data_IF_149254882106
#
_entry.id   IF_149254882106
#
_cell.length_a   1.000
_cell.length_b   1.000
_cell.length_c   1.000
_cell.angle_alpha   90.00
_cell.angle_beta   90.00
_cell.angle_gamma   90.00
#
_symmetry.space_group_name_H-M   'P 1'
#
loop_
_entity.id
_entity.type
_entity.pdbx_description
1 polymer ?
#
# COMPACT_ATOMS: atom_id res chain seq x y z
N UNK A 1 9.48 -15.70 -15.16
CA UNK A 1 10.41 -14.14 -15.17
C UNK A 1 9.95 -13.48 -14.01
N UNK A 2 8.97 -13.56 -13.42
CA UNK A 2 8.52 -12.34 -12.29
C UNK A 2 9.60 -12.67 -11.01
N UNK A 3 9.42 -13.90 -10.69
CA UNK A 3 10.50 -14.44 -10.04
C UNK A 3 11.28 -15.02 -9.85
N UNK A 4 11.74 -15.48 -11.46
CA UNK A 4 13.53 -15.39 -11.69
C UNK A 4 14.31 -14.17 -11.10
N UNK A 5 13.49 -13.09 -11.90
CA UNK A 5 14.10 -11.69 -11.42
C UNK A 5 14.12 -11.22 -10.19
N UNK A 6 12.69 -11.46 -9.09
CA UNK A 6 12.78 -11.54 -7.75
C UNK A 6 14.16 -12.11 -7.30
N UNK A 7 14.23 -13.60 -7.60
CA UNK A 7 15.22 -14.38 -6.99
C UNK A 7 17.10 -13.36 -7.64
N UNK A 8 16.75 -13.40 -8.66
CA UNK A 8 18.18 -12.95 -9.04
C UNK A 8 18.16 -11.20 -8.43
N UNK A 9 17.45 -10.59 -8.36
CA UNK A 9 17.65 -9.30 -7.37
C UNK A 9 17.33 -9.05 -6.26
N UNK A 10 17.05 -10.25 -5.28
CA UNK A 10 17.06 -10.65 -3.77
C UNK A 10 15.69 -9.84 -3.55
N UNK A 11 15.08 -9.59 -3.60
CA UNK A 11 13.34 -9.13 -4.05
C UNK A 11 12.85 -9.99 -3.41
N UNK A 12 12.94 -9.90 -1.95
CA UNK A 12 11.23 -10.68 -1.48
C UNK A 12 9.86 -10.48 -1.72
N UNK A 13 9.08 -11.84 -1.56
CA UNK A 13 7.93 -11.89 -2.41
C UNK A 13 6.93 -12.20 -1.33
N UNK A 14 5.96 -11.23 -0.99
CA UNK A 14 4.64 -11.42 -0.43
C UNK A 14 3.88 -12.53 -0.97
N UNK A 15 3.58 -13.79 -1.13
CA UNK A 15 2.45 -14.08 -2.37
C UNK A 15 1.12 -14.32 -1.63
N UNK A 16 -0.06 -13.15 -2.19
CA UNK A 16 -1.57 -13.85 -2.22
C UNK A 16 -1.82 -15.23 -2.75
N UNK A 17 -2.20 -15.86 -2.28
CA UNK A 17 -3.44 -16.53 -2.72
C UNK A 17 -4.68 -16.06 -3.47
N UNK A 18 -5.40 -16.08 -4.65
CA UNK A 18 -5.97 -15.10 -5.39
C UNK A 18 -7.42 -14.90 -4.88
N UNK A 19 -7.74 -14.68 -3.23
CA UNK A 19 -8.94 -14.36 -2.70
C UNK A 19 -9.00 -12.85 -1.92
N UNK A 20 -9.83 -12.12 -2.56
CA UNK A 20 -9.71 -10.55 -2.12
C UNK A 20 -10.86 -10.63 -1.75
N UNK A 21 -11.21 -9.65 -0.77
CA UNK A 21 -12.95 -8.36 -0.93
C UNK A 21 -13.95 -9.70 -0.59
N UNK A 22 -14.14 -10.98 -0.37
CA UNK A 22 -15.19 -11.69 -0.84
C UNK A 22 -15.06 -12.69 0.55
N UNK A 23 -16.28 -13.11 0.65
CA UNK A 23 -16.72 -14.21 1.58
C UNK A 23 -16.85 -15.85 0.51
N UNK A 24 -15.89 -16.32 0.25
CA UNK A 24 -15.30 -17.68 -0.56
C UNK A 24 -16.68 -19.33 -0.12
N UNK A 25 -17.25 -19.20 -0.86
CA UNK A 25 -18.09 -20.74 -0.47
C UNK A 25 -17.11 -22.09 -0.34
N UNK A 26 -16.37 -22.01 0.42
CA UNK A 26 -15.58 -23.48 0.56
C UNK A 26 -15.92 -24.50 0.88
N UNK A 27 -17.05 -25.10 0.27
CA UNK A 27 -17.65 -26.31 0.20
C UNK A 27 -17.42 -26.88 -1.51
N UNK A 28 -18.05 -28.47 -1.02
CA UNK A 28 -18.05 -28.66 -2.34
C UNK A 28 -16.87 -29.38 -3.25
N UNK A 29 -17.43 -29.13 -4.67
CA UNK A 29 -16.52 -29.07 -5.84
C UNK A 29 -15.58 -28.08 -5.77
N UNK A 30 -16.16 -26.81 -5.14
CA UNK A 30 -15.34 -25.30 -5.53
C UNK A 30 -13.99 -25.47 -4.33
N UNK A 31 -14.09 -25.99 -3.39
CA UNK A 31 -13.11 -26.35 -2.24
C UNK A 31 -11.95 -27.10 -3.03
N UNK A 32 -12.24 -28.07 -3.32
CA UNK A 32 -11.71 -29.09 -4.14
C UNK A 32 -10.77 -28.51 -4.94
N UNK A 33 -11.63 -27.68 -6.20
CA UNK A 33 -10.84 -26.55 -6.93
C UNK A 33 -9.64 -25.93 -6.51
N UNK A 34 -10.19 -24.86 -4.97
CA UNK A 34 -9.22 -24.56 -4.22
C UNK A 34 -7.95 -25.22 -3.55
N UNK A 35 -8.34 -26.54 -3.46
CA UNK A 35 -7.48 -27.21 -2.91
C UNK A 35 -6.56 -27.37 -4.05
N UNK A 36 -6.59 -27.85 -4.54
CA UNK A 36 -5.89 -28.04 -6.09
C UNK A 36 -5.22 -27.16 -6.89
N UNK A 37 -5.85 -25.69 -7.40
CA UNK A 37 -5.20 -24.61 -7.91
C UNK A 37 -4.39 -24.17 -6.40
N UNK A 38 -4.37 -24.48 -5.24
CA UNK A 38 -3.49 -24.18 -4.66
C UNK A 38 -2.20 -25.12 -4.53
N UNK A 39 -2.34 -26.54 -4.41
CA UNK A 39 -1.75 -27.05 -4.85
C UNK A 39 -0.55 -27.23 -6.14
N UNK A 40 -1.00 -26.63 -7.40
CA UNK A 40 -0.41 -26.21 -8.28
C UNK A 40 0.12 -25.48 -8.43
N UNK A 41 -0.51 -24.02 -7.93
CA UNK A 41 -0.09 -23.18 -7.33
C UNK A 41 1.69 -22.97 -6.55
N UNK A 42 1.54 -23.58 -5.50
CA UNK A 42 2.82 -23.76 -4.11
C UNK A 42 3.50 -24.82 -5.12
N UNK A 43 3.33 -25.55 -5.65
CA UNK A 43 4.28 -26.93 -6.14
C UNK A 43 4.93 -25.95 -7.47
N UNK A 44 4.34 -24.90 -8.38
CA UNK A 44 5.24 -24.08 -9.23
C UNK A 44 5.80 -23.10 -8.58
N UNK A 45 5.90 -22.65 -7.64
CA UNK A 45 6.60 -21.42 -6.71
C UNK A 45 7.56 -21.99 -5.53
N UNK A 46 7.29 -23.08 -5.24
CA UNK A 46 8.16 -23.52 -3.88
C UNK A 46 9.79 -23.12 -4.03
N UNK A 47 10.25 -23.34 -5.33
CA UNK A 47 11.65 -23.44 -5.68
C UNK A 47 12.55 -21.85 -5.85
N UNK A 48 11.44 -20.78 -5.61
CA UNK A 48 11.62 -19.77 -5.74
C UNK A 48 12.82 -19.30 -4.22
N UNK A 49 13.51 -18.79 -4.50
CA UNK A 49 13.95 -18.03 -3.13
C UNK A 49 13.36 -16.96 -2.56
N UNK A 50 12.70 -16.22 -3.62
CA UNK A 50 12.07 -14.98 -3.34
C UNK A 50 11.01 -15.12 -2.67
N UNK A 51 9.98 -16.10 -2.40
CA UNK A 51 8.92 -16.53 -1.50
C UNK A 51 9.52 -16.48 -0.09
N UNK A 52 9.08 -15.30 0.37
CA UNK A 52 8.83 -15.34 1.70
C UNK A 52 7.79 -15.60 2.90
N UNK A 53 6.83 -15.54 2.20
CA UNK A 53 5.51 -15.96 2.72
C UNK A 53 4.82 -15.92 1.76
N UNK A 54 3.51 -16.92 1.90
CA UNK A 54 2.15 -17.65 1.36
C UNK A 54 1.21 -16.47 2.34
N UNK A 55 0.65 -15.76 1.67
CA UNK A 55 -0.88 -14.94 2.38
C UNK A 55 -1.98 -15.76 2.09
N UNK A 56 -3.65 -16.13 2.61
CA UNK A 56 -4.45 -16.78 2.34
C UNK A 56 -5.60 -15.86 1.49
N UNK A 57 -5.52 -14.37 2.50
CA UNK A 57 -6.62 -13.65 1.15
C UNK A 57 -6.05 -12.20 1.61
N UNK A 58 -6.70 -11.12 0.59
CA UNK A 58 -6.70 -10.17 1.19
C UNK A 58 -7.97 -9.66 1.48
N UNK A 59 -8.32 -8.82 3.04
CA UNK A 59 -8.99 -8.23 3.72
C UNK A 59 -10.90 -9.07 3.63
N UNK A 60 -10.65 -10.50 3.60
CA UNK A 60 -11.84 -11.03 3.79
C UNK A 60 -11.87 -11.19 5.20
N UNK A 61 -11.34 -11.49 6.31
CA UNK A 61 -11.46 -10.94 7.76
C UNK A 61 -12.24 -9.86 7.82
N UNK A 62 -11.00 -8.46 7.79
CA UNK A 62 -11.46 -7.37 8.31
C UNK A 62 -13.00 -6.94 7.83
N UNK A 63 -13.13 -7.31 5.90
CA UNK A 63 -14.52 -7.06 5.27
C UNK A 63 -15.93 -7.56 6.36
N UNK A 64 -15.24 -9.09 6.90
CA UNK A 64 -16.81 -9.65 7.81
C UNK A 64 -16.95 -9.12 8.89
N UNK A 65 -16.08 -8.74 9.91
CA UNK A 65 -15.90 -8.16 11.03
C UNK A 65 -15.70 -6.82 11.07
N UNK A 66 -15.69 -5.97 10.46
CA UNK A 66 -15.35 -4.14 10.52
C UNK A 66 -16.09 -3.58 9.00
N UNK A 67 -16.68 -3.84 7.61
CA UNK A 67 -17.09 -3.43 7.05
C UNK A 67 -19.03 -3.86 7.39
N UNK A 68 -19.00 -4.69 8.12
CA UNK A 68 -20.89 -4.90 8.26
C UNK A 68 -21.18 -5.51 7.85
N UNK A 69 -20.55 -6.48 6.89
CA UNK A 69 -21.43 -8.22 6.51
C UNK A 69 -22.18 -8.71 7.40
N UNK A 70 -21.04 -9.69 8.19
CA UNK A 70 -21.55 -10.17 9.76
C UNK A 70 -22.86 -9.25 9.77
N UNK A 71 -22.59 -8.59 10.48
CA UNK A 71 -23.28 -7.96 11.34
C UNK A 71 -25.34 -7.49 10.20
N UNK A 72 -24.70 -7.35 8.61
CA UNK A 72 -25.88 -7.58 7.80
C UNK A 72 -26.39 -8.99 7.75
N UNK A 73 -25.88 -9.81 7.73
CA UNK A 73 -26.37 -11.33 7.58
C UNK A 73 -26.62 -11.80 8.11
N UNK A 74 -26.10 -11.75 9.94
CA UNK A 74 -26.80 -12.26 11.16
C UNK A 74 -28.12 -11.63 11.40
N UNK A 75 -28.35 -10.27 10.77
CA UNK A 75 -29.54 -9.91 10.97
C UNK A 75 -30.86 -10.66 10.44
N UNK A 76 -30.28 -11.10 9.26
CA UNK A 76 -31.15 -11.51 8.38
C UNK A 76 -31.24 -13.03 8.65
N UNK A 77 -29.97 -13.84 8.83
CA UNK A 77 -29.97 -15.41 9.16
C UNK A 77 -28.82 -15.27 9.70
N UNK A 78 -28.42 -15.54 11.53
CA UNK A 78 -27.59 -15.97 12.13
C UNK A 78 -26.49 -17.81 11.78
N UNK A 79 -27.69 -18.50 11.06
CA UNK A 79 -27.26 -19.99 11.12
C UNK A 79 -26.20 -19.95 9.60
N UNK A 80 -26.77 -19.27 8.73
CA UNK A 80 -26.19 -18.58 7.34
C UNK A 80 -24.70 -17.81 7.56
N UNK A 81 -24.64 -16.96 8.42
CA UNK A 81 -23.38 -16.40 8.67
C UNK A 81 -22.72 -17.11 9.33
N UNK A 82 -23.04 -17.55 10.39
CA UNK A 82 -22.00 -18.86 11.15
C UNK A 82 -21.27 -19.97 10.05
N UNK A 83 -22.75 -20.02 9.21
CA UNK A 83 -21.59 -21.06 8.17
C UNK A 83 -20.68 -20.26 7.09
N UNK A 84 -21.09 -19.17 6.63
CA UNK A 84 -20.06 -18.40 5.81
C UNK A 84 -18.59 -18.67 6.69
N UNK A 85 -18.57 -18.36 8.06
CA UNK A 85 -17.79 -17.83 9.08
C UNK A 85 -16.60 -19.29 8.80
N UNK A 86 -17.71 -20.05 8.95
CA UNK A 86 -16.99 -21.78 9.20
C UNK A 86 -16.09 -22.16 7.56
N UNK A 87 -16.97 -22.14 6.82
CA UNK A 87 -16.54 -22.18 5.55
C UNK A 87 -14.98 -21.04 5.39
N UNK A 88 -15.31 -20.01 5.81
CA UNK A 88 -13.60 -19.08 5.97
C UNK A 88 -12.63 -19.77 6.66
N UNK A 89 -12.82 -20.11 7.68
CA UNK A 89 -12.14 -20.70 8.29
C UNK A 89 -11.17 -22.05 7.73
N UNK A 90 -12.33 -23.56 7.10
CA UNK A 90 -12.56 -23.94 6.34
C UNK A 90 -11.12 -23.90 5.21
N UNK A 91 -10.99 -22.66 4.89
CA UNK A 91 -9.77 -22.31 3.58
C UNK A 91 -9.06 -21.40 4.27
N UNK A 92 -9.06 -21.39 4.82
CA UNK A 92 -7.83 -19.74 4.96
C UNK A 92 -7.24 -20.44 6.57
N UNK A 93 -7.89 -21.52 7.62
CA UNK A 93 -7.10 -21.90 8.56
C UNK A 93 -7.08 -23.16 8.84
N UNK A 94 -7.52 -24.25 7.90
CA UNK A 94 -7.38 -25.52 7.05
C UNK A 94 -7.14 -25.80 5.78
N UNK A 95 -7.33 -25.91 4.85
CA UNK A 95 -7.17 -25.87 3.90
C UNK A 95 -5.89 -25.52 3.05
N UNK A 96 -6.02 -24.30 2.87
CA UNK A 96 -4.58 -23.21 2.33
C UNK A 96 -3.14 -23.70 3.08
N UNK A 97 -3.37 -23.41 4.56
CA UNK A 97 -1.99 -23.86 5.33
C UNK A 97 -1.96 -25.23 5.12
N UNK A 98 -2.75 -26.08 5.06
CA UNK A 98 -2.14 -27.42 4.65
C UNK A 98 -1.23 -27.65 3.88
N UNK A 99 -1.81 -27.21 2.43
CA UNK A 99 -1.34 -27.13 1.04
C UNK A 99 0.13 -26.28 1.43
N UNK A 100 0.51 -25.86 2.00
CA UNK A 100 1.55 -24.89 2.41
C UNK A 100 2.40 -25.60 3.25
N UNK A 101 1.95 -26.42 4.34
CA UNK A 101 2.87 -27.05 5.42
C UNK A 101 3.17 -28.64 4.52
N UNK A 102 2.48 -28.74 2.99
CA UNK A 102 2.60 -30.33 2.72
C UNK A 102 3.89 -30.33 1.52
N UNK A 103 3.63 -29.13 0.89
CA UNK A 103 4.40 -28.73 -0.79
C UNK A 103 5.62 -27.53 -0.39
N UNK A 104 5.35 -26.72 0.41
CA UNK A 104 6.54 -25.81 0.97
C UNK A 104 6.81 -26.10 2.65
N UNK A 105 7.41 -27.09 3.40
CA UNK A 105 7.60 -26.83 4.15
C UNK A 105 8.60 -25.82 4.82
N UNK A 106 8.75 -24.73 5.63
CA UNK A 106 9.74 -24.17 6.09
C UNK A 106 8.79 -22.81 5.57
N UNK A 107 8.27 -22.51 4.33
CA UNK A 107 7.46 -21.34 4.17
C UNK A 107 6.51 -20.49 5.38
N UNK A 108 6.71 -19.74 5.73
CA UNK A 108 5.41 -19.13 6.40
C UNK A 108 4.27 -18.55 5.50
N UNK A 109 3.16 -19.30 6.38
CA UNK A 109 1.80 -18.96 6.20
C UNK A 109 1.01 -17.93 7.14
N UNK A 110 0.50 -16.97 6.25
CA UNK A 110 -0.73 -15.77 6.97
C UNK A 110 -1.62 -16.00 6.53
N UNK A 111 -2.94 -15.74 7.49
CA UNK A 111 -4.16 -16.41 6.87
C UNK A 111 -4.97 -15.46 6.22
N UNK A 112 -4.48 -14.04 6.53
CA UNK A 112 -5.35 -13.07 5.90
C UNK A 112 -4.50 -11.98 5.91
N UNK A 113 -4.24 -10.25 5.40
CA UNK A 113 -3.97 -9.55 5.46
C UNK A 113 -5.03 -8.28 5.36
N UNK A 114 -5.24 -7.20 6.51
CA UNK A 114 -4.36 -7.41 7.38
C UNK A 114 -5.13 -8.43 8.18
N UNK A 115 -4.02 -8.59 9.64
CA UNK A 115 -4.63 -9.96 10.28
C UNK A 115 -3.96 -9.47 11.47
N UNK A 116 -4.23 -9.94 12.51
CA UNK A 116 -3.27 -10.42 14.23
C UNK A 116 -4.00 -11.77 14.49
N UNK A 117 -4.87 -12.02 14.78
CA UNK A 117 -5.51 -13.03 15.47
C UNK A 117 -6.94 -13.40 14.95
N UNK A 118 -7.18 -14.46 14.68
CA UNK A 118 -8.61 -15.38 14.12
C UNK A 118 -9.84 -14.89 14.88
N UNK A 119 -10.34 -13.77 13.92
CA UNK A 119 -11.66 -13.50 14.72
C UNK A 119 -11.76 -11.86 15.42
N UNK A 120 -10.57 -11.46 15.25
CA UNK A 120 -9.93 -9.86 15.84
C UNK A 120 -9.80 -8.99 14.31
N UNK A 121 -10.48 -7.46 14.56
CA UNK A 121 -9.62 -6.68 13.78
C UNK A 121 -8.30 -6.72 13.64
N UNK A 122 -7.52 -6.37 12.76
CA UNK A 122 -6.12 -6.16 13.29
C UNK A 122 -6.05 -4.57 13.73
N UNK A 123 -5.08 -4.68 14.98
CA UNK A 123 -4.35 -4.12 15.85
C UNK A 123 -3.15 -3.01 15.51
N UNK A 124 -2.91 -2.18 16.43
CA UNK A 124 -1.81 -1.79 16.26
C UNK A 124 -0.63 -2.36 17.01
N UNK A 125 -0.69 -3.17 17.63
CA UNK A 125 0.78 -4.13 18.39
C UNK A 125 1.22 -5.15 17.44
N UNK A 126 -0.04 -6.13 17.07
CA UNK A 126 0.24 -7.56 16.40
C UNK A 126 0.07 -7.48 14.82
N UNK A 127 1.09 -8.05 14.26
CA UNK A 127 -0.04 -8.63 12.79
C UNK A 127 0.50 -7.32 12.07
N UNK A 128 0.36 -7.52 11.42
CA UNK A 128 -0.09 -6.63 9.80
C UNK A 128 -1.44 -5.27 10.05
N UNK A 129 -1.17 -4.58 9.82
CA UNK A 129 -2.16 -3.43 9.13
C UNK A 129 -2.62 -2.95 7.64
N UNK A 130 -3.85 -2.61 7.27
CA UNK A 130 -3.90 -1.95 6.08
C UNK A 130 -4.79 -0.32 6.33
N UNK A 131 -3.97 0.58 6.38
CA UNK A 131 -4.31 1.77 6.88
C UNK A 131 -4.89 2.91 5.62
N UNK A 132 -6.25 3.04 5.96
CA UNK A 132 -7.04 3.63 4.97
C UNK A 132 -7.36 4.70 5.49
N UNK A 133 -7.58 5.08 6.35
CA UNK A 133 -8.12 6.68 7.22
C UNK A 133 -7.35 7.60 6.11
N UNK A 134 -6.34 8.08 5.88
CA UNK A 134 -6.06 8.79 4.55
C UNK A 134 -6.38 7.98 3.72
N UNK A 135 -7.08 8.83 2.57
CA UNK A 135 -7.37 8.44 1.51
C UNK A 135 -9.09 7.89 1.49
N UNK A 136 -9.35 7.03 1.87
CA UNK A 136 -11.03 6.33 2.16
C UNK A 136 -11.73 6.87 3.31
N UNK A 137 -10.81 7.24 4.40
CA UNK A 137 -11.66 7.93 5.81
C UNK A 137 -10.96 9.67 5.70
N UNK A 138 -10.84 9.57 4.61
CA UNK A 138 -10.31 11.13 4.40
C UNK A 138 -9.80 12.09 5.17
N UNK A 139 -9.17 11.22 5.95
CA UNK A 139 -7.85 11.89 7.35
C UNK A 139 -6.85 12.87 6.44
N UNK A 140 -6.40 13.33 7.09
CA UNK A 140 -5.51 14.52 6.59
C UNK A 140 -4.40 13.61 5.92
N UNK A 141 -3.26 14.15 5.40
CA UNK A 141 -2.06 13.52 4.55
C UNK A 141 -1.04 13.53 6.17
N UNK A 142 -0.82 14.47 6.91
CA UNK A 142 -0.34 14.54 7.97
C UNK A 142 -0.73 13.09 9.63
N UNK A 143 -1.76 12.68 8.99
CA UNK A 143 -2.29 11.50 9.67
C UNK A 143 -1.16 10.36 9.87
N UNK A 144 -0.92 10.11 8.83
CA UNK A 144 0.45 8.91 8.68
C UNK A 144 1.35 9.08 9.86
N UNK A 145 1.93 10.65 10.26
CA UNK A 145 2.66 10.71 11.26
C UNK A 145 2.23 10.15 12.42
N UNK A 146 1.14 10.14 12.99
CA UNK A 146 0.21 9.79 14.23
C UNK A 146 0.80 8.25 14.12
N UNK A 147 0.09 7.65 13.09
CA UNK A 147 -0.04 5.80 12.92
C UNK A 147 0.74 5.16 13.73
N UNK A 148 0.61 4.44 14.11
CA UNK A 148 1.64 3.19 14.38
C UNK A 148 1.17 1.68 14.17
N UNK A 149 2.16 0.52 13.70
CA UNK A 149 1.88 -0.43 13.14
C UNK A 149 3.48 -1.26 13.59
N UNK A 150 3.21 -2.40 14.05
CA UNK A 150 4.32 -3.93 13.46
C UNK A 150 4.92 -3.68 12.06
N UNK A 151 3.84 -3.71 11.23
CA UNK A 151 3.78 -3.73 9.46
C UNK A 151 3.24 -3.12 9.38
N UNK A 152 2.94 -2.24 8.17
CA UNK A 152 2.14 -1.33 7.00
C UNK A 152 1.88 -2.50 5.80
N UNK A 153 0.74 -3.52 5.57
CA UNK A 153 0.96 -3.82 4.48
C UNK A 153 0.37 -3.46 3.28
N UNK A 154 -0.87 -2.27 3.84
CA UNK A 154 -1.48 -1.67 2.70
C UNK A 154 -1.75 -0.15 3.09
N UNK A 155 -1.53 0.67 2.40
CA UNK A 155 -2.09 2.01 2.22
C UNK A 155 -1.46 2.72 0.99
N UNK A 156 -2.06 3.97 0.63
CA UNK A 156 -2.18 4.45 -1.12
C UNK A 156 -2.82 5.95 -0.41
N UNK A 157 -2.65 6.29 -2.08
CA UNK A 157 -3.28 7.21 -2.33
C UNK A 157 -3.61 7.83 -3.69
N UNK A 158 -4.58 8.24 -4.44
CA UNK A 158 -4.54 8.10 -5.72
C UNK A 158 -4.37 9.21 -6.70
N UNK A 159 -3.38 9.02 -7.78
CA UNK A 159 -3.40 10.18 -8.49
C UNK A 159 -4.22 9.28 -10.49
N UNK A 160 -4.32 10.63 -11.20
CA UNK A 160 -4.28 10.15 -12.46
C UNK A 160 -2.77 9.75 -13.62
N UNK A 161 -2.76 8.65 -14.75
CA UNK A 161 -1.75 8.92 -14.94
C UNK A 161 -1.43 10.59 -15.53
N UNK A 162 0.04 10.48 -16.19
CA UNK A 162 0.56 11.60 -16.61
C UNK A 162 -0.32 12.33 -18.17
N UNK A 163 -0.01 13.55 -18.45
CA UNK A 163 -0.83 14.12 -19.77
C UNK A 163 -0.59 13.42 -21.17
N UNK A 164 0.52 12.58 -21.63
CA UNK A 164 0.62 11.85 -22.79
C UNK A 164 0.34 10.52 -22.35
N UNK A 165 -0.26 9.65 -21.08
CA UNK A 165 -0.99 8.55 -21.04
C UNK A 165 -2.63 9.07 -21.08
N UNK A 166 -3.33 9.91 -20.45
CA UNK A 166 -4.58 10.75 -20.28
C UNK A 166 -4.76 10.75 -22.03
N UNK A 167 -4.00 11.47 -22.82
CA UNK A 167 -4.41 11.67 -24.12
C UNK A 167 -4.72 10.15 -24.69
N UNK A 168 -4.20 9.57 -24.48
CA UNK A 168 -4.60 7.95 -25.06
C UNK A 168 -6.05 7.22 -25.17
N UNK A 169 -6.67 7.76 -24.17
CA UNK A 169 -8.32 7.16 -24.18
C UNK A 169 -8.73 8.71 -24.14
N UNK A 170 -8.43 9.48 -23.55
CA UNK A 170 -9.58 10.86 -23.48
C UNK A 170 -8.71 11.88 -24.81
N UNK A 171 -8.42 11.80 -25.97
CA UNK A 171 -7.68 12.63 -26.92
C UNK A 171 -8.30 13.54 -27.47
N UNK A 172 -9.71 13.98 -27.13
CA UNK A 172 -10.78 15.78 -27.33
C UNK A 172 -10.14 16.46 -25.88
N UNK A 173 -9.98 17.49 -26.02
CA UNK A 173 -9.69 18.19 -25.48
C UNK A 173 -11.28 18.62 -24.11
N UNK A 174 -12.41 18.47 -24.99
CA UNK A 174 -13.33 18.61 -24.11
C UNK A 174 -13.64 17.58 -22.79
N UNK A 175 -12.68 16.43 -23.27
CA UNK A 175 -12.62 15.46 -22.05
C UNK A 175 -12.08 15.91 -21.18
N UNK A 176 -11.05 16.90 -21.27
CA UNK A 176 -9.67 16.99 -20.13
C UNK A 176 -10.66 17.84 -18.79
N UNK A 177 -11.50 17.20 -18.09
CA UNK A 177 -12.38 17.75 -17.10
C UNK A 177 -12.46 16.11 -15.83
N UNK A 178 -11.99 16.63 -14.96
CA UNK A 178 -12.02 15.22 -13.96
C UNK A 178 -13.66 14.29 -13.99
N UNK A 179 -14.90 15.47 -14.32
CA UNK A 179 -15.71 14.78 -14.06
C UNK A 179 -16.74 14.61 -15.80
N UNK A 180 -15.52 14.53 -16.56
CA UNK A 180 -16.10 14.44 -17.44
C UNK A 180 -16.68 12.61 -17.85
N UNK A 181 -17.13 12.36 -18.61
CA UNK A 181 -17.87 10.76 -19.07
C UNK A 181 -16.81 9.94 -19.09
N UNK A 182 -15.67 10.41 -19.57
CA UNK A 182 -14.43 9.57 -20.49
C UNK A 182 -12.99 9.61 -18.45
N UNK A 183 -13.60 10.79 -18.07
CA UNK A 183 -12.70 10.58 -16.79
C UNK A 183 -12.98 9.80 -15.59
N UNK A 184 -14.16 9.76 -15.20
CA UNK A 184 -15.30 9.22 -14.55
C UNK A 184 -15.01 7.38 -14.76
N UNK A 185 -15.45 7.02 -16.39
CA UNK A 185 -15.28 5.80 -16.57
C UNK A 185 -13.84 4.98 -16.41
N UNK A 186 -12.80 6.07 -16.37
CA UNK A 186 -11.46 5.72 -16.22
C UNK A 186 -10.89 6.06 -14.59
N UNK A 187 -11.40 5.34 -13.77
CA UNK A 187 -11.47 5.58 -12.03
C UNK A 187 -11.40 4.85 -11.28
N UNK A 188 -10.41 3.80 -10.92
CA UNK A 188 -10.53 2.49 -10.42
C UNK A 188 -10.72 2.34 -8.85
N UNK A 189 -10.88 4.04 -8.31
CA UNK A 189 -11.76 4.00 -7.16
C UNK A 189 -13.28 4.26 -7.07
N UNK A 190 -13.68 4.22 -8.27
CA UNK A 190 -15.32 4.54 -8.30
C UNK A 190 -15.90 5.86 -8.29
N UNK A 191 -16.81 6.48 -8.41
CA UNK A 191 -17.62 7.31 -9.20
C UNK A 191 -16.84 8.93 -7.88
N UNK A 192 -16.95 8.21 -6.69
CA UNK A 192 -16.44 9.59 -5.66
C UNK A 192 -14.60 9.96 -5.73
N UNK A 193 -14.18 9.10 -6.35
CA UNK A 193 -12.45 9.25 -6.38
C UNK A 193 -11.88 10.36 -7.14
N UNK A 194 -12.58 11.16 -7.97
CA UNK A 194 -12.11 12.15 -8.70
C UNK A 194 -12.55 13.07 -7.94
N UNK A 195 -13.51 13.46 -7.18
CA UNK A 195 -13.94 14.24 -6.09
C UNK A 195 -13.17 14.54 -5.07
N UNK A 196 -12.53 13.07 -4.49
CA UNK A 196 -11.52 12.90 -3.69
C UNK A 196 -10.29 13.48 -4.05
N UNK A 197 -9.84 13.15 -5.47
CA UNK A 197 -8.44 13.75 -5.26
C UNK A 197 -8.50 14.85 -5.70
N UNK A 198 -9.29 15.91 -5.73
CA UNK A 198 -9.78 17.18 -6.05
C UNK A 198 -9.77 17.72 -4.03
N UNK A 199 -10.70 17.39 -3.76
CA UNK A 199 -10.96 17.57 -2.38
C UNK A 199 -9.38 17.71 -1.53
N UNK A 200 -8.31 16.83 -1.56
CA UNK A 200 -7.00 16.21 -0.83
C UNK A 200 -6.00 17.72 -1.57
N UNK A 201 -6.33 17.61 -3.28
CA UNK A 201 -5.34 19.01 -3.88
C UNK A 201 -5.87 20.10 -3.39
N UNK A 202 -6.89 20.21 -3.17
CA UNK A 202 -7.87 21.80 -2.90
C UNK A 202 -7.26 22.25 -1.39
N UNK A 203 -6.91 21.50 -0.67
CA UNK A 203 -6.29 21.57 0.60
C UNK A 203 -4.80 21.71 0.96
N UNK A 204 -4.34 20.99 0.20
CA UNK A 204 -2.48 21.37 0.13
C UNK A 204 -2.01 22.56 -0.39
N UNK A 205 -3.10 22.64 -1.69
CA UNK A 205 -2.22 23.66 -2.82
C UNK A 205 -3.86 24.73 -3.30
N UNK A 206 -3.17 25.48 -3.96
CA UNK A 206 -4.45 26.81 -4.91
C UNK A 206 -5.00 25.66 -6.06
N UNK A 207 -6.24 26.37 -6.02
CA UNK A 207 -6.85 25.96 -7.35
C UNK A 207 -6.02 25.73 -8.79
N UNK A 208 -6.17 24.74 -9.44
CA UNK A 208 -5.43 25.02 -10.51
C UNK A 208 -5.77 25.43 -11.61
N UNK A 209 -4.52 26.27 -12.19
CA UNK A 209 -5.21 26.96 -13.76
C UNK A 209 -6.04 26.08 -14.80
N UNK A 210 -5.25 25.26 -15.09
CA UNK A 210 -6.00 24.06 -16.46
C UNK A 210 -5.54 22.64 -16.00
N UNK A 211 -6.13 22.07 -16.47
CA UNK A 211 -6.14 20.29 -16.44
C UNK A 211 -4.72 19.82 -16.52
N UNK A 212 -4.09 20.33 -17.15
CA UNK A 212 -2.56 20.00 -17.35
C UNK A 212 -1.90 20.37 -15.95
N UNK A 213 -2.04 21.73 -15.49
CA UNK A 213 -1.45 21.79 -13.77
C UNK A 213 -2.50 20.86 -12.67
N UNK A 214 -3.24 20.56 -13.00
CA UNK A 214 -4.14 19.92 -12.39
C UNK A 214 -3.63 18.02 -12.09
N UNK A 215 -3.24 17.73 -13.01
CA UNK A 215 -1.93 16.81 -13.05
C UNK A 215 -0.96 16.55 -12.34
N UNK A 216 -0.50 17.53 -12.84
CA UNK A 216 1.10 18.23 -12.34
C UNK A 216 0.97 18.25 -11.15
N UNK A 217 -0.16 19.03 -10.18
CA UNK A 217 0.30 18.76 -8.69
C UNK A 217 -0.67 18.07 -8.22
N UNK A 218 -1.40 17.18 -9.05
CA UNK A 218 -2.07 15.76 -8.61
C UNK A 218 -1.11 14.47 -8.50
N UNK A 219 0.19 14.87 -9.21
CA UNK A 219 1.11 14.44 -9.24
C UNK A 219 2.02 13.87 -7.99
N UNK A 220 2.51 15.14 -7.44
CA UNK A 220 3.15 15.68 -6.59
C UNK A 220 2.17 15.64 -5.79
N UNK A 221 1.10 15.51 -5.20
CA UNK A 221 0.55 15.54 -4.11
C UNK A 221 0.57 13.49 -3.52
N UNK A 222 0.05 12.99 -4.59
CA UNK A 222 0.52 11.38 -4.43
C UNK A 222 1.40 11.11 -4.04
N UNK A 223 3.17 11.53 -4.66
CA UNK A 223 3.84 11.32 -3.97
C UNK A 223 4.41 11.89 -2.49
N UNK A 224 4.12 13.21 -2.52
CA UNK A 224 4.27 13.47 -1.18
C UNK A 224 3.22 12.89 0.39
N UNK A 225 2.01 12.65 -0.46
CA UNK A 225 1.23 12.17 0.66
C UNK A 225 2.06 10.32 0.61
N UNK A 226 2.47 9.31 0.01
CA UNK A 226 3.18 8.25 0.20
C UNK A 226 4.63 8.42 0.56
N UNK A 227 5.61 9.47 0.10
CA UNK A 227 6.58 9.64 0.84
C UNK A 227 6.66 9.83 2.46
N UNK A 228 5.56 10.68 2.76
CA UNK A 228 5.15 11.08 4.02
C UNK A 228 5.13 9.63 5.26
N UNK A 229 4.18 8.88 4.31
CA UNK A 229 3.73 7.47 4.75
C UNK A 229 4.66 6.67 5.30
N UNK A 230 5.62 6.59 4.19
CA UNK A 230 6.95 5.91 4.47
C UNK A 230 8.42 6.06 6.02
N UNK A 231 8.39 7.60 5.33
CA UNK A 231 9.28 8.33 6.33
C UNK A 231 8.53 7.63 7.57
N UNK A 232 7.47 8.42 8.21
CA UNK A 232 7.01 8.28 8.71
C UNK A 232 7.19 6.74 9.59
N UNK A 233 6.49 5.39 8.91
CA UNK A 233 6.91 4.06 9.18
C UNK A 233 8.35 3.69 9.52
N UNK A 234 9.51 4.19 8.46
CA UNK A 234 10.52 3.83 8.83
C UNK A 234 11.37 4.85 10.07
N UNK A 235 10.77 6.02 10.28
CA UNK A 235 10.97 6.34 11.89
C UNK A 235 10.87 5.54 12.82
N UNK A 236 9.42 4.87 13.09
CA UNK A 236 9.41 3.80 13.67
C UNK A 236 10.35 2.74 13.86
N UNK A 237 10.92 2.75 13.44
CA UNK A 237 12.23 1.44 13.93
C UNK A 237 12.63 1.38 14.67
N UNK A 238 12.54 0.46 15.74
CA UNK A 238 12.73 -1.00 15.15
C UNK A 238 11.27 -1.73 15.66
N UNK A 239 10.55 -0.68 15.76
CA UNK A 239 8.68 -1.19 16.06
C UNK A 239 8.26 -1.94 15.13
N UNK A 240 8.16 -0.58 14.25
CA UNK A 240 7.51 -0.96 12.39
C UNK A 240 8.81 -1.63 11.74
N UNK A 241 8.81 -2.85 11.06
CA UNK A 241 10.00 -3.50 10.44
C UNK A 241 8.84 -3.68 9.25
N UNK A 242 8.42 -3.01 8.76
CA UNK A 242 7.88 -3.33 7.31
C UNK A 242 6.56 -2.38 6.39
N UNK A 243 6.68 -1.92 5.81
CA UNK A 243 5.63 -0.74 4.65
C UNK A 243 5.61 -1.55 3.21
N UNK A 244 4.59 -1.82 3.26
CA UNK A 244 4.11 -1.84 1.37
C UNK A 244 3.07 -0.63 1.43
N UNK A 245 3.17 -0.19 -0.02
CA UNK A 245 2.30 0.78 -0.73
C UNK A 245 1.12 -0.22 -1.38
N UNK A 246 0.20 0.58 -1.61
CA UNK A 246 -0.66 -0.15 -2.62
C UNK A 246 -0.93 1.28 -3.36
N UNK A 247 -0.70 1.16 -4.94
CA UNK A 247 0.11 -0.36 -5.49
C UNK A 247 1.29 -0.01 -6.54
N UNK A 248 2.04 -1.03 -7.22
CA UNK A 248 3.07 -0.51 -8.39
C UNK A 248 2.33 -0.31 -9.40
N UNK A 249 1.43 -1.20 -10.44
CA UNK A 249 1.61 -0.85 -11.40
C UNK A 249 -0.21 -0.88 -11.79
N UNK A 250 -0.76 -0.34 -12.99
CA UNK A 250 -2.12 -0.66 -13.30
C UNK A 250 -2.45 -1.82 -14.25
N UNK A 251 -3.21 -2.42 -14.27
CA UNK A 251 -3.89 -3.58 -15.36
C UNK A 251 -4.31 -3.10 -16.51
N UNK A 252 -4.77 -1.25 -16.98
CA UNK A 252 -5.82 -0.52 -17.87
C UNK A 252 -5.16 0.55 -17.34
N UNK A 253 -5.49 1.59 -18.66
CA UNK A 253 -5.66 3.04 -18.11
C UNK A 253 -6.54 3.47 -17.31
N UNK A 254 -6.15 4.10 -16.47
CA UNK A 254 -6.88 4.76 -15.16
C UNK A 254 -6.61 5.46 -14.19
N UNK A 255 -7.18 6.42 -13.97
CA UNK A 255 -6.77 7.28 -12.21
C UNK A 255 -6.86 5.83 -11.25
N UNK A 256 -5.62 6.04 -10.34
CA UNK A 256 -5.36 4.67 -9.31
C UNK A 256 -4.43 5.29 -8.29
N UNK A 257 -4.57 4.15 -7.50
CA UNK A 257 -2.86 4.55 -6.48
C UNK A 257 -1.74 3.71 -6.78
N UNK A 258 -2.05 3.39 -8.33
CA UNK A 258 -0.56 2.82 -8.94
C UNK A 258 0.90 3.90 -9.20
N UNK A 259 2.11 3.56 -8.91
CA UNK A 259 3.11 4.64 -9.37
C UNK A 259 3.38 4.62 -10.74
N UNK A 260 2.93 3.57 -11.39
CA UNK A 260 3.52 2.88 -13.02
C UNK A 260 2.00 2.44 -13.34
N UNK A 261 2.02 3.99 -14.45
CA UNK A 261 0.54 3.42 -14.98
C UNK A 261 0.58 2.37 -15.82
N UNK A 262 -0.46 2.31 -16.75
CA UNK A 262 -0.73 1.39 -18.01
C UNK A 262 0.14 1.05 -19.05
N UNK A 263 0.38 2.20 -19.69
CA UNK A 263 1.25 2.06 -20.49
C UNK A 263 2.58 2.40 -20.41
N UNK A 264 3.29 2.32 -18.76
CA UNK A 264 4.82 1.57 -18.22
C UNK A 264 5.01 3.20 -18.12
N UNK A 265 4.14 4.30 -18.34
CA UNK A 265 4.95 5.32 -17.08
C UNK A 265 5.51 5.43 -16.08
N UNK A 266 5.91 6.31 -14.93
CA UNK A 266 6.01 6.50 -14.19
C UNK A 266 5.45 7.53 -13.85
N UNK A 267 4.92 7.43 -12.56
CA UNK A 267 4.17 8.54 -11.85
C UNK A 267 4.77 9.57 -11.60
N UNK A 268 5.01 10.63 -10.79
CA UNK A 268 5.86 11.28 -9.48
C UNK A 268 6.29 10.43 -8.30
N UNK A 269 5.19 9.62 -8.05
CA UNK A 269 4.83 8.87 -6.45
C UNK A 269 6.50 7.82 -6.72
N UNK A 270 6.74 7.38 -8.15
CA UNK A 270 7.69 6.42 -8.37
C UNK A 270 9.06 7.08 -7.46
N UNK A 271 9.39 8.20 -7.83
CA UNK A 271 10.68 8.94 -7.93
C UNK A 271 10.79 9.00 -6.01
N UNK A 272 9.49 9.47 -5.62
CA UNK A 272 9.08 10.15 -4.23
C UNK A 272 9.65 8.98 -3.14
N UNK A 273 9.19 7.33 -3.97
CA UNK A 273 9.04 6.27 -3.40
C UNK A 273 10.61 5.71 -3.31
N UNK A 274 11.16 5.99 -4.34
CA UNK A 274 12.72 5.33 -4.68
C UNK A 274 13.60 5.92 -3.15
N UNK A 275 13.27 7.45 -3.33
CA UNK A 275 14.04 8.30 -2.20
C UNK A 275 13.62 7.91 -0.66
N UNK A 276 12.43 7.97 -0.34
CA UNK A 276 11.58 7.00 0.72
C UNK A 276 12.59 6.20 0.97
N UNK A 277 12.93 4.88 0.60
CA UNK A 277 13.60 3.79 0.47
C UNK A 277 14.97 3.74 0.39
N UNK A 278 15.25 4.49 0.17
CA UNK A 278 17.07 4.86 -0.13
C UNK A 278 17.56 4.14 1.36
N UNK A 279 18.55 3.14 0.78
CA UNK A 279 19.30 2.58 2.19
C UNK A 279 19.41 3.63 3.89
N UNK A 280 19.59 4.71 3.79
CA UNK A 280 20.07 5.51 4.36
C UNK A 280 19.01 7.08 4.09
N UNK A 281 17.76 6.74 5.19
CA UNK A 281 16.85 7.78 5.17
C UNK A 281 17.30 9.12 6.15
N UNK A 282 16.83 10.19 5.48
CA UNK A 282 16.93 11.53 6.08
C UNK A 282 15.69 12.08 6.54
N UNK A 283 14.93 12.01 7.53
CA UNK A 283 13.69 12.83 7.06
C UNK A 283 13.37 13.45 8.51
N UNK A 284 13.18 14.96 8.00
CA UNK A 284 12.67 16.17 9.07
C UNK A 284 11.38 15.96 9.45
N UNK A 285 10.91 16.54 10.37
CA UNK A 285 9.56 16.37 10.91
C UNK A 285 9.58 17.23 11.68
N UNK A 286 8.41 18.29 11.90
CA UNK A 286 8.09 19.38 12.99
C UNK A 286 7.00 18.40 14.17
N UNK A 287 7.62 18.79 15.48
CA UNK A 287 6.85 18.48 16.31
C UNK A 287 6.59 19.52 17.23
N UNK A 288 5.40 19.94 17.06
CA UNK A 288 5.73 21.54 18.02
C UNK A 288 6.28 22.49 17.52
N UNK A 289 6.80 22.91 17.83
CA UNK A 289 7.97 23.89 18.07
C UNK A 289 9.61 23.33 17.52
N UNK A 290 9.58 22.47 17.05
CA UNK A 290 11.00 21.71 17.05
C UNK A 290 10.81 20.90 16.06
N UNK A 291 12.20 21.30 15.13
CA UNK A 291 12.35 20.39 14.13
C UNK A 291 13.43 19.14 14.64
N UNK A 292 12.99 18.10 14.40
CA UNK A 292 13.53 16.71 14.80
C UNK A 292 14.09 16.06 13.26
N UNK A 293 15.06 15.82 13.22
CA UNK A 293 15.87 15.47 12.22
C UNK A 293 16.43 13.34 12.42
N UNK A 294 15.18 12.91 11.49
CA UNK A 294 15.82 10.95 11.89
C UNK A 294 17.07 11.00 11.02
N UNK A 295 17.46 10.15 11.28
CA UNK A 295 18.53 9.02 10.25
C UNK A 295 18.65 7.90 10.30
N UNK A 296 18.01 6.94 9.67
CA UNK A 296 17.31 5.77 9.83
C UNK A 296 18.24 4.84 8.37
N UNK A 297 19.18 3.63 9.08
CA UNK A 297 19.35 3.05 8.13
C UNK A 297 19.01 1.12 8.09
N UNK A 298 18.90 1.12 6.92
CA UNK A 298 18.27 -0.52 6.85
C UNK A 298 19.57 -0.95 6.29
N UNK A 299 21.18 -0.74 6.27
CA UNK A 299 21.99 -1.37 6.26
C UNK A 299 22.48 -1.89 7.78
N UNK A 300 23.12 -3.54 7.30
CA UNK A 300 23.49 -4.10 8.05
C UNK A 300 24.85 -3.78 8.88
N UNK A 301 25.64 -2.83 8.08
CA UNK A 301 27.02 -2.34 8.85
C UNK A 301 26.97 -1.33 9.60
N UNK A 302 27.61 -0.63 10.81
CA UNK A 302 27.46 1.18 10.73
C UNK A 302 27.90 1.60 9.89
N UNK A 303 27.33 2.71 9.82
CA UNK A 303 27.42 3.62 8.88
C UNK A 303 27.93 5.39 9.69
N UNK A 304 28.58 5.38 8.81
CA UNK A 304 28.70 7.25 9.45
C UNK A 304 28.92 8.71 8.56
N UNK A 305 28.48 9.77 8.66
CA UNK A 305 28.30 10.70 7.58
C UNK A 305 28.50 11.81 8.69
N UNK A 306 28.14 13.15 7.68
CA UNK A 306 28.05 14.21 8.29
C UNK A 306 26.57 15.00 7.72
N UNK A 307 25.92 15.07 8.90
CA UNK A 307 24.67 15.68 8.25
C UNK A 307 24.53 17.47 8.55
N UNK A 308 23.98 18.19 7.54
CA UNK A 308 23.75 19.16 7.14
C UNK A 308 22.46 19.41 7.50
N UNK A 309 22.20 20.58 8.12
CA UNK A 309 21.01 21.64 8.04
C UNK A 309 21.15 23.24 7.71
N UNK A 310 20.86 22.86 6.77
CA UNK A 310 20.25 24.42 6.05
C UNK A 310 18.79 24.91 6.34
N UNK A 311 18.89 26.73 7.17
CA UNK A 311 17.49 27.54 6.67
C UNK A 311 17.84 28.23 5.65
N UNK A 312 17.17 28.73 4.72
CA UNK A 312 17.21 29.13 3.32
C UNK A 312 16.14 30.28 3.76
N UNK A 313 16.64 31.42 2.72
CA UNK A 313 15.48 32.32 2.35
C UNK A 313 14.85 31.80 0.83
N UNK A 314 13.46 31.85 0.23
CA UNK A 314 13.20 31.38 -0.89
C UNK A 314 13.80 31.78 -2.07
N UNK A 315 14.53 32.78 -1.94
CA UNK A 315 15.82 33.31 -3.24
C UNK A 315 17.65 32.14 -3.28
N UNK A 316 17.21 31.26 -1.82
CA UNK A 316 18.08 30.50 -1.75
C UNK A 316 19.56 30.93 -1.08
N UNK A 317 19.31 32.44 -0.69
CA UNK A 317 20.40 32.79 0.91
C UNK A 317 20.16 32.03 1.93
N UNK A 318 21.09 31.19 2.56
CA UNK A 318 21.29 30.56 3.46
C UNK A 318 21.79 31.47 4.83
N UNK A 319 20.22 31.61 5.50
CA UNK A 319 20.57 32.58 7.11
C UNK A 319 20.85 31.51 8.20
N UNK A 320 20.90 30.04 8.12
CA UNK A 320 21.51 29.58 9.25
C UNK A 320 22.03 28.25 8.66
N UNK A 321 22.96 27.81 9.47
CA UNK A 321 23.66 26.27 8.95
C UNK A 321 24.52 25.85 10.09
N UNK A 322 23.99 24.63 10.01
CA UNK A 322 24.59 23.48 11.28
C UNK A 322 25.08 22.01 10.54
N UNK A 323 26.28 21.35 11.28
CA UNK A 323 26.70 20.30 10.90
C UNK A 323 26.77 19.79 11.79
N UNK A 324 26.63 18.41 12.01
CA UNK A 324 26.98 17.52 13.22
C UNK A 324 27.53 16.11 12.29
N UNK A 325 28.51 15.34 12.81
CA UNK A 325 29.28 14.04 12.73
C UNK A 325 28.04 13.08 12.98
N UNK A 326 27.41 12.24 12.53
CA UNK A 326 26.39 10.99 12.66
C UNK A 326 27.28 10.00 12.51
N UNK A 327 27.38 9.21 13.86
CA UNK A 327 26.96 7.43 13.44
C UNK A 327 25.49 6.61 13.47
N UNK A 328 25.34 5.50 13.15
CA UNK A 328 24.28 4.93 12.68
C UNK A 328 24.52 3.70 12.45
N UNK A 329 24.08 2.72 13.85
CA UNK A 329 24.15 1.40 13.94
C UNK A 329 23.51 0.64 13.14
N UNK A 330 24.15 -0.46 12.31
CA UNK A 330 23.77 -1.74 11.50
C UNK A 330 22.80 -2.06 12.24
#
# INVERSE_FOLDING_TARGET
VFYDLCDEHGIMIWQDFMFACSMYPAEGALLDNIHQEAVDNVKRLRNHACIALWCGNNECQDAWLGWGWKREIERQNKEYADKIWAQYRQQYHVTLPGVVREYAPGTFYWPSSPFAFEGEMSGTTDGDRHYWSVWHGKAPISDYDSEKSRFFSEYGFQSFPEFESVKRYAPYPEDWDIRSEVMMSHQRGGDHANGLIETYLLNEYKKPRDFRAFLYMNHVLQGDAIKTAIESHRRQMPYNMGTLFWQHNDCWPVASWASRDYYGRWKAQHYYVRKAYDDILISPVVEGDDLKVYAVSDRLENTSGRLQLQVCQFDGTVVHHWGKSVGISG
#
